data_IF_383770351717
#
_entry.id   IF_383770351717
#
_cell.length_a   1.000
_cell.length_b   1.000
_cell.length_c   1.000
_cell.angle_alpha   90.00
_cell.angle_beta   90.00
_cell.angle_gamma   90.00
#
_symmetry.space_group_name_H-M   'P 1'
#
loop_
_entity.id
_entity.type
_entity.pdbx_description
1 polymer ?
#
# COMPACT_ATOMS: atom_id res chain seq x y z
N UNK A 1 -50.07 -17.44 -29.39
CA UNK A 1 -48.42 -17.57 -28.26
C UNK A 1 -47.82 -16.15 -28.29
N UNK A 2 -48.48 -15.08 -29.19
CA UNK A 2 -48.05 -13.87 -28.74
C UNK A 2 -47.79 -12.94 -27.13
N UNK A 3 -48.80 -13.49 -26.37
CA UNK A 3 -48.76 -12.99 -25.09
C UNK A 3 -47.85 -13.19 -24.21
N UNK A 4 -47.33 -14.23 -23.96
CA UNK A 4 -46.39 -15.17 -23.37
C UNK A 4 -44.97 -14.24 -23.67
N UNK A 5 -44.60 -14.02 -24.83
CA UNK A 5 -44.03 -13.20 -24.85
C UNK A 5 -43.54 -11.89 -24.38
N UNK A 6 -44.45 -11.26 -24.84
CA UNK A 6 -44.96 -9.66 -24.11
C UNK A 6 -44.29 -9.55 -22.49
N UNK A 7 -45.01 -10.55 -21.64
CA UNK A 7 -44.78 -10.69 -20.30
C UNK A 7 -43.69 -11.10 -19.97
N UNK A 8 -43.26 -11.91 -20.56
CA UNK A 8 -41.28 -11.87 -20.43
C UNK A 8 -40.71 -10.75 -20.80
N UNK A 9 -40.31 -10.09 -21.56
CA UNK A 9 -40.09 -8.82 -21.92
C UNK A 9 -40.21 -7.84 -21.13
N UNK A 10 -40.88 -7.62 -20.23
CA UNK A 10 -42.16 -6.86 -20.13
C UNK A 10 -41.39 -6.38 -18.56
N UNK A 11 -41.41 -7.66 -17.73
CA UNK A 11 -40.54 -8.38 -16.63
C UNK A 11 -38.97 -8.40 -16.81
N UNK A 12 -38.37 -8.46 -17.76
CA UNK A 12 -36.62 -8.43 -17.72
C UNK A 12 -36.72 -6.85 -17.89
N UNK A 13 -37.30 -5.92 -18.22
CA UNK A 13 -37.21 -4.40 -18.21
C UNK A 13 -37.30 -3.81 -17.14
N UNK A 14 -38.54 -4.68 -16.21
CA UNK A 14 -39.01 -4.34 -15.02
C UNK A 14 -37.56 -4.23 -14.01
N UNK A 15 -37.05 -5.55 -14.08
CA UNK A 15 -35.67 -5.95 -13.36
C UNK A 15 -34.88 -5.85 -13.73
N UNK A 16 -34.57 -5.15 -15.09
CA UNK A 16 -33.49 -4.19 -15.53
C UNK A 16 -33.39 -2.47 -14.94
N UNK A 17 -34.65 -1.86 -14.85
CA UNK A 17 -34.87 -0.85 -14.31
C UNK A 17 -34.89 -0.85 -13.03
N UNK A 18 -35.16 -1.82 -12.31
CA UNK A 18 -35.04 -2.01 -10.91
C UNK A 18 -33.27 -2.39 -10.35
N UNK A 19 -32.40 -2.83 -10.95
CA UNK A 19 -31.39 -2.89 -11.39
C UNK A 19 -30.09 -1.85 -11.11
N UNK A 20 -30.91 -0.71 -12.16
CA UNK A 20 -30.14 0.18 -12.35
C UNK A 20 -31.12 1.69 -11.72
N UNK A 21 -31.67 1.12 -11.29
CA UNK A 21 -32.25 1.94 -10.02
C UNK A 21 -31.42 1.91 -8.53
N UNK A 22 -31.46 0.71 -8.77
CA UNK A 22 -30.41 -0.03 -7.05
C UNK A 22 -29.23 0.68 -7.22
N UNK A 23 -28.53 -0.03 -8.39
CA UNK A 23 -27.21 0.55 -9.19
C UNK A 23 -27.03 2.55 -8.39
N UNK A 24 -27.94 3.18 -9.30
CA UNK A 24 -27.91 4.57 -9.16
C UNK A 24 -27.94 5.31 -7.84
N UNK A 25 -28.94 4.54 -7.29
CA UNK A 25 -29.22 4.84 -5.43
C UNK A 25 -28.05 4.08 -4.85
N UNK A 26 -27.33 3.48 -5.22
CA UNK A 26 -26.03 2.75 -4.59
C UNK A 26 -24.91 4.14 -4.90
N UNK A 27 -24.81 4.39 -6.22
CA UNK A 27 -23.69 5.13 -6.80
C UNK A 27 -24.10 7.15 -6.20
N UNK A 28 -25.29 7.20 -5.93
CA UNK A 28 -25.64 8.38 -5.36
C UNK A 28 -25.25 8.56 -3.62
N UNK A 29 -25.55 7.06 -3.01
CA UNK A 29 -25.10 7.41 -1.66
C UNK A 29 -23.40 7.01 -1.70
N UNK A 30 -23.17 6.71 -2.88
CA UNK A 30 -21.37 6.58 -2.37
C UNK A 30 -20.83 8.37 -3.14
N UNK A 31 -21.13 8.84 -3.45
CA UNK A 31 -21.11 10.59 -4.56
C UNK A 31 -21.47 11.19 -3.18
N UNK A 32 -23.02 10.88 -2.29
CA UNK A 32 -23.25 11.65 -1.28
C UNK A 32 -22.39 11.35 -0.03
N UNK A 33 -21.71 10.40 0.22
CA UNK A 33 -20.79 9.90 1.70
C UNK A 33 -19.18 10.72 0.87
N UNK A 34 -18.96 10.91 -0.16
CA UNK A 34 -17.83 11.95 -0.73
C UNK A 34 -18.52 13.41 -1.08
N UNK A 35 -19.14 14.00 -0.64
CA UNK A 35 -19.94 15.61 -0.63
C UNK A 35 -20.32 15.87 0.50
N UNK A 36 -20.83 14.86 1.46
CA UNK A 36 -21.60 15.32 2.69
C UNK A 36 -20.47 15.82 4.09
N UNK A 37 -20.59 17.22 3.73
CA UNK A 37 -19.71 17.89 4.94
C UNK A 37 -20.52 17.76 6.24
N UNK A 38 -22.10 16.92 6.57
CA UNK A 38 -22.48 16.88 7.51
C UNK A 38 -22.53 15.85 8.23
N UNK A 39 -21.70 15.08 8.36
CA UNK A 39 -21.08 14.32 9.86
C UNK A 39 -20.62 14.85 11.06
N UNK A 40 -21.21 14.99 12.13
CA UNK A 40 -21.44 15.91 12.93
C UNK A 40 -20.22 15.36 13.56
N UNK A 41 -19.40 16.61 13.93
CA UNK A 41 -17.84 16.68 14.46
C UNK A 41 -18.44 16.02 15.88
N UNK A 42 -17.94 15.20 16.23
CA UNK A 42 -17.49 14.40 17.70
C UNK A 42 -16.17 14.73 18.48
N UNK A 43 -16.07 15.64 19.61
CA UNK A 43 -14.67 16.06 19.96
C UNK A 43 -14.43 14.81 20.88
N UNK A 44 -15.16 13.54 21.37
CA UNK A 44 -14.62 13.01 21.94
C UNK A 44 -14.12 11.80 21.42
N UNK A 45 -14.21 11.47 19.97
CA UNK A 45 -13.10 10.62 19.45
C UNK A 45 -12.29 11.23 18.77
N UNK A 46 -11.46 12.34 19.42
CA UNK A 46 -10.22 12.58 18.58
C UNK A 46 -9.23 12.19 19.12
N UNK A 47 -9.14 11.55 20.53
CA UNK A 47 -7.93 10.87 21.05
C UNK A 47 -7.81 9.50 21.39
N UNK A 48 -7.48 8.88 20.31
CA UNK A 48 -6.78 7.59 20.28
C UNK A 48 -5.68 7.34 20.20
N UNK A 49 -5.00 7.94 19.81
CA UNK A 49 -3.71 7.02 19.91
C UNK A 49 -3.08 6.53 20.97
N UNK A 50 -2.91 5.28 20.93
CA UNK A 50 -2.96 4.38 21.95
C UNK A 50 -1.43 4.38 22.45
N UNK A 51 -0.64 3.68 22.92
CA UNK A 51 0.87 3.64 23.65
C UNK A 51 1.22 2.54 22.15
N UNK A 52 1.88 2.87 22.05
CA UNK A 52 2.74 1.91 21.32
C UNK A 52 3.26 0.46 22.12
N UNK A 53 2.53 -0.32 22.55
CA UNK A 53 3.16 -1.45 23.15
C UNK A 53 4.25 -2.36 22.61
N UNK A 54 4.53 -2.39 21.19
CA UNK A 54 5.20 -3.09 20.64
C UNK A 54 6.06 -2.23 19.95
N UNK A 55 7.56 -2.27 20.03
CA UNK A 55 9.00 -2.20 19.02
C UNK A 55 8.57 -2.33 18.04
N UNK A 56 8.22 -1.08 16.54
CA UNK A 56 7.70 -1.65 15.52
C UNK A 56 8.72 -2.35 14.69
N UNK A 57 8.28 -3.14 14.06
CA UNK A 57 9.64 -4.28 12.51
C UNK A 57 8.91 -3.73 11.38
N UNK A 58 8.20 -2.66 10.92
CA UNK A 58 7.64 -2.80 9.79
C UNK A 58 8.00 -1.33 8.92
N UNK A 59 7.54 -0.26 8.25
CA UNK A 59 7.86 1.12 7.45
C UNK A 59 6.77 0.50 6.69
N UNK A 60 5.41 1.48 6.63
CA UNK A 60 4.47 1.09 5.24
C UNK A 60 4.47 2.41 5.12
N UNK A 61 4.75 2.56 3.91
CA UNK A 61 4.49 3.85 2.73
C UNK A 61 2.80 3.68 2.65
N UNK A 62 2.79 5.13 2.11
CA UNK A 62 1.16 5.46 1.76
C UNK A 62 0.97 6.59 1.50
N UNK A 63 -0.07 7.26 0.04
CA UNK A 63 -0.55 8.38 -0.22
C UNK A 63 -1.43 8.81 0.27
N UNK A 64 -1.49 10.41 0.28
CA UNK A 64 -2.98 11.05 0.88
C UNK A 64 -4.02 11.01 0.08
N UNK A 65 -4.04 10.51 -1.37
CA UNK A 65 -5.53 11.27 -2.00
C UNK A 65 -5.70 12.93 -2.04
N UNK A 66 -4.58 13.53 -1.89
CA UNK A 66 -4.63 15.38 -1.74
C UNK A 66 -4.05 15.92 -1.93
N UNK A 67 -4.18 17.16 -2.65
CA UNK A 67 -3.07 17.92 -3.54
C UNK A 67 -2.27 18.92 -1.94
N UNK A 68 -2.37 18.83 -0.70
CA UNK A 68 -2.40 19.34 0.22
C UNK A 68 -1.99 18.97 1.82
N UNK A 69 -1.03 19.24 1.87
CA UNK A 69 -1.06 18.87 3.38
C UNK A 69 -2.17 19.18 4.53
N UNK A 70 -2.49 20.19 4.40
CA UNK A 70 -3.54 21.01 5.42
C UNK A 70 -4.79 20.33 5.31
N UNK A 71 -5.55 19.86 3.99
CA UNK A 71 -6.57 19.01 3.39
C UNK A 71 -6.53 17.78 4.13
N UNK A 72 -5.32 17.20 3.94
CA UNK A 72 -5.01 15.68 4.16
C UNK A 72 -4.88 15.32 5.66
N UNK A 73 -4.56 16.48 6.41
CA UNK A 73 -4.57 16.55 8.08
C UNK A 73 -5.79 16.45 8.30
N UNK A 74 -6.20 17.48 8.19
CA UNK A 74 -7.89 18.15 8.41
C UNK A 74 -8.71 16.59 7.67
N UNK A 75 -8.90 15.94 6.69
CA UNK A 75 -9.52 14.73 6.51
C UNK A 75 -9.43 13.34 7.37
N UNK A 76 -7.68 13.54 7.67
CA UNK A 76 -7.50 12.09 8.79
C UNK A 76 -7.90 12.44 10.26
N UNK A 77 -7.93 13.50 10.69
CA UNK A 77 -8.89 13.79 11.75
C UNK A 77 -10.44 13.62 11.77
N UNK A 78 -10.87 13.75 10.33
CA UNK A 78 -12.62 13.89 10.26
C UNK A 78 -12.79 12.33 10.04
N UNK A 79 -11.71 11.39 9.78
CA UNK A 79 -11.96 10.09 9.27
C UNK A 79 -11.38 9.45 10.73
N UNK A 80 -11.10 9.53 11.59
CA UNK A 80 -10.44 9.17 12.99
C UNK A 80 -9.44 7.76 12.44
N UNK A 81 -8.69 8.80 11.61
CA UNK A 81 -7.55 7.60 11.09
C UNK A 81 -6.23 8.62 11.79
N UNK A 82 -5.26 7.74 11.65
CA UNK A 82 -3.73 8.75 11.36
C UNK A 82 -2.51 7.88 11.13
N UNK A 83 -1.50 9.04 10.89
CA UNK A 83 -0.47 8.46 10.72
C UNK A 83 1.44 9.14 11.29
N UNK A 84 2.28 8.52 11.45
CA UNK A 84 3.25 8.72 12.11
C UNK A 84 3.97 9.62 11.88
N UNK A 85 4.35 9.99 10.16
CA UNK A 85 5.09 11.21 9.45
C UNK A 85 3.98 10.94 8.47
N UNK A 86 4.14 12.54 8.05
CA UNK A 86 3.80 13.07 6.20
C UNK A 86 4.70 13.79 6.07
N UNK A 87 4.98 13.68 4.30
CA UNK A 87 5.75 14.28 3.97
C UNK A 87 5.25 14.54 2.77
N UNK A 88 5.22 15.91 2.58
CA UNK A 88 4.90 17.20 1.75
C UNK A 88 5.09 17.37 0.06
N UNK A 89 4.06 18.24 -0.52
CA UNK A 89 5.14 18.13 -1.83
C UNK A 89 6.33 18.73 -1.90
N UNK A 90 7.38 19.74 -0.85
CA UNK A 90 8.55 20.25 -0.94
C UNK A 90 9.50 19.33 -0.28
N UNK A 91 8.98 18.00 0.11
CA UNK A 91 9.91 17.97 0.95
C UNK A 91 9.82 17.68 2.29
N UNK A 92 9.23 18.67 2.92
CA UNK A 92 9.04 18.83 4.25
C UNK A 92 8.42 17.88 5.43
N UNK A 93 9.24 17.11 5.90
CA UNK A 93 8.61 16.18 6.44
C UNK A 93 8.09 16.48 8.46
N UNK A 94 6.90 16.12 8.39
CA UNK A 94 5.77 16.41 9.87
C UNK A 94 5.48 15.31 10.28
N UNK A 95 5.70 15.57 11.64
CA UNK A 95 4.94 14.36 12.25
C UNK A 95 3.57 14.66 12.43
N UNK A 96 2.65 13.65 12.50
CA UNK A 96 1.56 13.80 12.42
C UNK A 96 0.24 12.75 13.34
N UNK A 97 0.87 12.74 14.14
CA UNK A 97 0.12 11.21 15.18
C UNK A 97 -0.95 11.61 15.46
N UNK A 98 -0.75 12.80 16.41
CA UNK A 98 -1.81 13.63 17.31
C UNK A 98 -2.75 14.39 16.41
N UNK A 99 -2.71 14.34 15.19
CA UNK A 99 -3.71 14.70 14.02
C UNK A 99 -2.94 16.43 13.91
N UNK A 100 -1.93 16.82 14.60
CA UNK A 100 -1.29 18.31 14.17
C UNK A 100 -0.60 17.63 13.61
N UNK A 101 0.17 18.98 12.31
CA UNK A 101 1.53 19.07 11.46
C UNK A 101 2.38 19.37 12.52
N UNK A 102 3.27 18.74 12.98
CA UNK A 102 4.77 19.48 13.19
C UNK A 102 5.75 19.01 12.68
N UNK A 103 6.47 20.77 12.11
CA UNK A 103 7.67 19.99 11.37
C UNK A 103 8.60 19.62 11.71
N UNK A 104 9.25 18.39 10.90
CA UNK A 104 10.90 17.97 11.74
C UNK A 104 11.82 18.38 10.89
N UNK A 105 12.67 18.87 11.48
CA UNK A 105 14.01 19.10 11.16
C UNK A 105 15.00 17.52 10.90
N UNK A 106 14.69 17.46 9.88
CA UNK A 106 15.50 16.00 9.40
C UNK A 106 17.35 16.24 9.79
N UNK A 107 18.12 17.26 9.62
CA UNK A 107 19.33 17.63 9.83
C UNK A 107 19.33 17.01 11.72
N UNK A 108 18.54 17.66 12.56
CA UNK A 108 18.43 17.51 13.70
C UNK A 108 17.70 16.39 13.83
N UNK A 109 17.64 15.89 13.45
CA UNK A 109 16.29 14.39 14.09
C UNK A 109 17.21 13.54 14.87
N UNK A 110 16.84 13.68 16.07
CA UNK A 110 17.88 12.94 17.17
C UNK A 110 16.92 11.62 17.59
N UNK A 111 17.34 11.01 18.17
CA UNK A 111 17.02 9.60 18.59
C UNK A 111 16.04 9.68 19.45
N UNK A 112 16.18 10.66 20.21
CA UNK A 112 15.12 11.01 21.53
C UNK A 112 13.71 11.77 20.77
N UNK A 113 14.02 12.24 19.77
CA UNK A 113 13.11 13.02 18.82
C UNK A 113 12.07 11.53 18.03
N UNK A 114 13.04 11.37 17.96
CA UNK A 114 12.33 9.80 16.69
C UNK A 114 11.09 8.79 17.63
N UNK A 115 11.50 8.94 19.08
CA UNK A 115 11.45 7.42 19.88
C UNK A 115 10.36 8.18 20.49
N UNK A 116 10.15 9.98 20.92
CA UNK A 116 8.77 10.37 21.45
C UNK A 116 7.78 10.19 20.73
N UNK A 117 7.82 10.39 19.08
CA UNK A 117 6.60 9.87 18.46
C UNK A 117 5.76 8.66 18.56
N UNK A 118 7.07 7.65 18.29
CA UNK A 118 6.89 6.53 18.12
C UNK A 118 6.09 5.71 19.43
N UNK A 119 6.04 6.24 20.30
CA UNK A 119 5.67 6.19 21.61
C UNK A 119 3.98 5.64 21.55
N UNK A 120 3.33 6.32 20.37
CA UNK A 120 1.95 6.33 19.74
C UNK A 120 1.60 5.57 18.89
N UNK A 121 0.73 4.92 18.78
CA UNK A 121 -0.32 4.38 17.94
C UNK A 121 -0.69 4.65 16.82
N UNK A 122 -0.18 4.96 15.54
CA UNK A 122 -1.17 5.53 14.37
C UNK A 122 -2.03 4.26 13.78
N UNK A 123 -3.33 4.89 13.23
CA UNK A 123 -4.41 3.97 12.54
C UNK A 123 -4.05 4.30 11.22
N UNK A 124 -3.03 3.57 10.45
CA UNK A 124 -2.60 3.77 9.29
C UNK A 124 -2.72 2.78 8.31
N UNK A 125 -2.54 1.83 8.94
CA UNK A 125 -2.70 0.43 8.20
C UNK A 125 -4.01 -0.89 7.96
N UNK A 126 -4.76 -0.68 8.92
CA UNK A 126 -5.99 -1.34 9.58
C UNK A 126 -5.72 -2.71 9.17
N UNK A 127 -6.60 -2.99 8.66
CA UNK A 127 -6.55 -5.34 8.76
C UNK A 127 -5.41 -5.35 7.72
N UNK A 128 -4.89 -6.10 8.56
CA UNK A 128 -3.67 -6.40 7.70
C UNK A 128 -2.95 -7.75 7.54
N UNK A 129 -2.02 -7.85 6.96
CA UNK A 129 -0.93 -9.33 6.85
C UNK A 129 0.64 -8.66 6.57
N UNK A 130 1.81 -9.06 6.98
CA UNK A 130 2.91 -9.68 6.22
C UNK A 130 3.83 -10.00 7.13
N UNK A 131 4.34 -10.91 6.33
CA UNK A 131 5.34 -11.66 7.31
C UNK A 131 6.87 -10.92 7.39
N UNK A 132 7.30 -10.42 8.53
CA UNK A 132 8.66 -9.50 8.60
C UNK A 132 10.01 -10.53 8.18
N UNK A 133 10.86 -9.61 8.15
CA UNK A 133 12.43 -10.57 8.13
C UNK A 133 12.72 -11.38 9.22
N UNK A 134 11.80 -11.38 10.57
CA UNK A 134 12.09 -12.27 11.52
C UNK A 134 11.35 -13.70 11.35
N UNK A 135 10.59 -13.83 10.23
CA UNK A 135 9.77 -14.59 10.14
C UNK A 135 8.85 -14.72 10.87
N UNK A 136 8.50 -13.53 11.61
CA UNK A 136 7.23 -12.87 12.24
C UNK A 136 6.03 -12.57 11.44
N UNK A 137 4.71 -13.39 11.42
CA UNK A 137 3.29 -12.92 10.92
C UNK A 137 2.83 -11.84 11.55
N UNK A 138 2.84 -10.37 11.23
CA UNK A 138 1.72 -9.08 11.17
C UNK A 138 0.71 -9.18 11.63
N UNK A 139 -0.18 -9.64 11.79
CA UNK A 139 -1.76 -9.22 11.70
C UNK A 139 -1.99 -7.86 11.73
N UNK A 140 -1.67 -7.36 13.13
CA UNK A 140 -1.83 -6.07 13.42
C UNK A 140 -0.37 -4.94 13.56
N UNK A 141 -1.34 -4.71 11.71
CA UNK A 141 0.46 -3.71 11.59
C UNK A 141 0.49 -2.53 11.89
N UNK A 142 -1.04 -1.71 12.40
CA UNK A 142 -0.67 -0.69 13.48
C UNK A 142 0.28 -0.55 13.99
N UNK A 143 -0.02 -1.96 14.83
CA UNK A 143 1.11 -1.95 16.38
C UNK A 143 2.32 -2.34 15.96
N UNK A 144 2.78 -2.83 14.66
CA UNK A 144 3.96 -2.89 14.45
C UNK A 144 4.90 -2.59 13.81
N UNK A 145 3.75 -1.42 13.12
CA UNK A 145 4.60 -0.55 11.76
C UNK A 145 4.40 1.06 12.13
N UNK A 146 5.61 1.50 10.87
CA UNK A 146 5.87 2.99 11.05
C UNK A 146 5.10 3.23 9.84
N UNK A 147 4.01 4.23 9.90
CA UNK A 147 3.26 4.79 8.90
C UNK A 147 3.46 6.07 8.20
N UNK A 148 4.46 6.12 7.46
CA UNK A 148 4.84 7.01 6.11
C UNK A 148 3.94 7.68 5.26
N UNK A 149 3.20 8.94 4.84
CA UNK A 149 2.13 9.20 4.38
C UNK A 149 2.39 10.66 3.86
N UNK A 150 3.04 10.21 2.31
CA UNK A 150 3.16 11.31 1.11
C UNK A 150 1.74 12.27 0.82
N UNK A 151 2.06 13.27 0.35
CA UNK A 151 1.36 14.30 -0.11
C UNK A 151 1.02 14.47 -1.49
N UNK A 152 0.14 13.26 -2.09
CA UNK A 152 0.42 13.36 -3.66
C UNK A 152 -1.78 12.81 -4.08
N UNK A 153 -2.08 13.49 -4.91
CA UNK A 153 -3.68 13.86 -5.23
C UNK A 153 -3.95 12.52 -6.33
N UNK A 154 -3.04 11.49 -6.19
CA UNK A 154 -3.78 10.56 -6.89
C UNK A 154 -4.65 10.04 -6.59
N UNK A 155 -5.64 9.56 -7.58
CA UNK A 155 -6.98 8.58 -7.06
C UNK A 155 -6.91 7.72 -6.20
N UNK A 156 -7.61 7.29 -5.46
CA UNK A 156 -7.86 5.77 -5.06
C UNK A 156 -8.02 4.79 -6.78
N UNK A 157 -8.12 3.78 -7.16
CA UNK A 157 -8.86 2.93 -7.77
C UNK A 157 -9.72 2.88 -7.42
N UNK A 158 -11.03 3.44 -7.75
CA UNK A 158 -12.79 2.73 -7.87
C UNK A 158 -12.78 1.92 -8.91
N UNK A 159 -13.13 0.28 -8.04
CA UNK A 159 -13.47 -0.59 -8.32
C UNK A 159 -12.84 -0.94 -9.90
N UNK A 160 -11.86 -0.53 -10.44
CA UNK A 160 -11.85 -1.24 -11.29
C UNK A 160 -10.30 -1.52 -11.01
N UNK A 161 -10.07 -3.23 -10.98
CA UNK A 161 -8.56 -4.27 -11.52
C UNK A 161 -7.59 -3.83 -12.67
N UNK A 162 -8.25 -3.02 -13.45
CA UNK A 162 -7.03 -3.11 -14.85
C UNK A 162 -6.43 -1.00 -14.64
N UNK A 163 -6.69 -0.85 -13.41
CA UNK A 163 -5.72 0.33 -13.05
C UNK A 163 -4.55 0.45 -13.11
N UNK A 164 -4.04 -0.60 -13.15
CA UNK A 164 -2.19 -0.37 -13.09
C UNK A 164 -1.84 -0.61 -14.65
N UNK A 165 -2.85 -0.88 -15.64
CA UNK A 165 -2.28 -0.81 -17.01
C UNK A 165 -2.85 0.83 -17.99
N UNK A 166 -2.31 1.15 -18.61
CA UNK A 166 -2.34 2.27 -19.49
C UNK A 166 -3.27 2.18 -20.58
N UNK A 167 -4.95 1.28 -20.19
CA UNK A 167 -5.73 1.47 -21.21
C UNK A 167 -6.35 2.58 -20.83
N UNK A 168 -7.29 2.91 -22.28
CA UNK A 168 -7.93 4.15 -22.64
C UNK A 168 -9.04 4.59 -21.68
N UNK A 169 -9.80 3.49 -20.73
CA UNK A 169 -10.86 3.40 -20.02
C UNK A 169 -10.83 3.70 -18.75
N UNK A 170 -9.36 3.75 -17.92
CA UNK A 170 -9.11 4.03 -16.92
C UNK A 170 -9.23 5.45 -16.50
N UNK A 171 -10.27 5.58 -15.33
CA UNK A 171 -10.23 7.18 -14.89
C UNK A 171 -9.32 7.19 -13.28
N UNK A 172 -8.30 6.14 -13.21
CA UNK A 172 -7.53 6.58 -12.23
C UNK A 172 -6.19 7.32 -12.81
N UNK A 173 -6.11 8.59 -11.85
CA UNK A 173 -5.25 9.56 -12.40
C UNK A 173 -3.98 9.27 -11.59
N UNK A 174 -2.41 8.75 -11.91
CA UNK A 174 -2.09 8.24 -10.71
C UNK A 174 -0.64 9.69 -11.33
N UNK A 175 -0.12 9.92 -9.91
CA UNK A 175 0.93 11.32 -10.12
C UNK A 175 2.32 10.83 -9.19
N UNK A 176 3.21 11.71 -10.22
CA UNK A 176 4.86 10.87 -9.68
C UNK A 176 4.51 11.90 -8.82
N UNK A 177 5.85 11.16 -7.71
CA UNK A 177 6.09 11.66 -6.20
C UNK A 177 7.21 13.44 -6.58
N UNK A 178 8.01 14.08 -5.88
CA UNK A 178 8.68 14.92 -6.48
C UNK A 178 10.31 14.80 -5.78
N UNK A 179 11.24 14.81 -6.50
CA UNK A 179 12.70 14.66 -5.69
C UNK A 179 13.23 14.77 -4.67
N UNK A 180 12.32 16.13 -4.31
CA UNK A 180 12.36 16.31 -2.61
C UNK A 180 11.45 15.27 -1.69
N UNK A 181 10.45 15.16 -2.33
CA UNK A 181 10.03 14.15 -1.38
C UNK A 181 10.69 12.45 -1.60
N UNK A 182 11.43 11.96 -1.94
CA UNK A 182 12.38 11.07 -2.40
C UNK A 182 13.21 11.24 -1.68
N UNK A 183 14.31 12.17 -1.43
CA UNK A 183 15.19 12.58 -0.57
C UNK A 183 14.61 12.39 0.77
N UNK A 184 13.68 13.32 1.07
CA UNK A 184 13.28 13.48 2.41
C UNK A 184 12.57 11.82 3.16
N UNK A 185 12.13 11.02 1.98
CA UNK A 185 11.71 9.71 2.20
C UNK A 185 12.90 8.75 2.78
N UNK A 186 13.99 8.79 2.14
CA UNK A 186 15.27 8.20 2.23
C UNK A 186 15.98 8.73 3.05
N UNK A 187 16.07 9.90 3.75
CA UNK A 187 17.01 10.19 5.14
C UNK A 187 15.72 9.60 5.97
N UNK A 188 14.49 9.54 6.46
CA UNK A 188 13.64 9.18 7.06
C UNK A 188 13.38 7.96 7.54
N UNK A 189 13.58 7.23 6.54
CA UNK A 189 13.20 6.31 6.51
C UNK A 189 14.83 4.96 7.13
N UNK A 190 15.62 5.39 6.18
CA UNK A 190 17.25 5.25 6.55
C UNK A 190 17.27 5.82 8.45
N UNK A 191 16.97 6.73 8.88
CA UNK A 191 17.34 7.12 10.42
C UNK A 191 16.22 6.25 11.25
N UNK A 192 14.74 5.91 10.90
CA UNK A 192 14.13 5.19 11.87
C UNK A 192 14.54 3.54 11.20
N UNK A 193 14.67 2.78 10.21
CA UNK A 193 14.88 1.62 10.10
C UNK A 193 16.65 1.15 11.44
N UNK A 194 17.39 2.30 11.28
CA UNK A 194 18.57 2.15 11.78
C UNK A 194 18.14 2.08 13.49
N UNK A 195 17.08 2.98 13.53
CA UNK A 195 16.65 3.15 14.90
C UNK A 195 15.84 2.42 15.69
N UNK A 196 15.17 0.94 14.57
CA UNK A 196 14.29 0.12 15.00
C UNK A 196 15.07 -1.18 14.45
N UNK A 197 16.16 -0.86 13.89
CA UNK A 197 16.54 -2.27 13.20
C UNK A 197 15.84 -2.89 12.88
N UNK A 198 14.77 -2.27 11.63
CA UNK A 198 13.88 -2.81 10.55
C UNK A 198 14.70 -3.00 9.16
N UNK A 199 14.43 -4.45 8.97
CA UNK A 199 15.25 -4.68 7.79
C UNK A 199 14.45 -4.10 6.15
N UNK A 200 15.50 -3.90 5.35
CA UNK A 200 14.84 -2.87 4.00
C UNK A 200 14.00 -3.76 3.44
N UNK A 201 13.63 -5.25 3.70
CA UNK A 201 12.42 -6.05 3.07
C UNK A 201 11.17 -5.80 3.62
N UNK A 202 11.35 -4.87 4.54
CA UNK A 202 9.97 -4.89 5.76
C UNK A 202 9.95 -3.25 6.06
N UNK A 203 10.26 -2.59 4.47
CA UNK A 203 9.55 -0.99 4.31
C UNK A 203 8.98 -1.74 3.11
N UNK A 204 7.68 -1.33 3.06
CA UNK A 204 6.83 -2.00 2.52
C UNK A 204 5.45 -0.81 1.70
N UNK A 205 4.91 -0.79 1.18
CA UNK A 205 3.60 -0.15 0.64
C UNK A 205 2.80 -0.74 1.06
N UNK A 206 1.51 0.40 1.38
CA UNK A 206 0.34 -0.20 1.91
C UNK A 206 -0.55 -1.42 1.25
N UNK A 207 -0.20 -0.97 0.08
CA UNK A 207 -1.01 -2.08 -0.71
C UNK A 207 -0.62 -3.65 -0.51
N UNK A 208 0.76 -3.60 -0.04
CA UNK A 208 1.14 -5.23 0.18
C UNK A 208 1.06 -5.72 1.70
N UNK A 209 -0.03 -4.87 2.75
CA UNK A 209 -0.41 -5.12 3.44
C UNK A 209 -1.64 -5.14 3.66
N UNK A 210 -2.53 -4.63 3.00
CA UNK A 210 -3.95 -4.04 3.42
C UNK A 210 -4.44 -4.91 2.91
N UNK A 211 -5.03 -6.33 3.86
CA UNK A 211 -5.84 -7.06 3.61
C UNK A 211 -7.93 -7.07 3.65
N UNK A 212 -8.32 -7.01 2.38
CA UNK A 212 -9.90 -6.92 2.38
C UNK A 212 -10.71 -8.08 3.70
N UNK A 213 -10.94 -7.22 4.37
CA UNK A 213 -11.93 -8.40 5.35
C UNK A 213 -12.74 -8.99 4.59
N UNK A 214 -13.12 -9.15 3.86
CA UNK A 214 -14.48 -9.64 3.04
C UNK A 214 -14.22 -10.63 1.80
N UNK A 215 -12.68 -10.30 1.22
CA UNK A 215 -12.26 -11.01 0.13
C UNK A 215 -10.97 -12.06 0.86
N UNK A 216 -10.23 -11.77 2.09
CA UNK A 216 -9.28 -12.31 2.50
C UNK A 216 -7.90 -12.14 2.06
N UNK A 217 -8.00 -11.19 1.03
CA UNK A 217 -7.18 -11.57 0.05
C UNK A 217 -6.12 -9.64 0.31
N UNK A 218 -4.57 -9.73 -0.14
CA UNK A 218 -4.36 -8.32 -0.68
C UNK A 218 -5.28 -7.59 -1.89
N UNK A 219 -5.03 -6.43 -1.72
CA UNK A 219 -5.70 -5.18 -2.75
C UNK A 219 -6.45 -4.16 -2.10
N UNK A 220 -6.97 -4.60 -0.70
CA UNK A 220 -8.05 -3.40 -0.40
C UNK A 220 -7.13 -1.80 -0.58
N UNK A 221 -6.08 -1.88 -0.66
CA UNK A 221 -5.45 -0.25 -0.75
C UNK A 221 -4.04 -1.29 -1.84
N UNK A 222 -3.63 -0.17 -2.41
CA UNK A 222 -2.54 0.14 -3.53
C UNK A 222 -1.20 0.87 -3.13
N UNK A 223 -1.69 1.77 -1.93
CA UNK A 223 -0.51 2.97 -1.91
C UNK A 223 0.82 2.09 -1.50
N UNK A 224 1.77 3.11 -2.18
CA UNK A 224 2.07 4.13 -2.68
C UNK A 224 1.74 4.56 -4.33
N UNK A 225 0.98 3.35 -5.09
CA UNK A 225 0.80 3.04 -6.31
C UNK A 225 2.08 3.04 -7.52
N UNK A 226 1.45 2.95 -8.62
CA UNK A 226 3.02 2.24 -9.47
C UNK A 226 3.83 3.45 -9.89
N UNK A 227 3.91 4.78 -9.20
CA UNK A 227 4.52 5.75 -9.51
C UNK A 227 5.29 6.32 -8.77
N UNK A 228 5.50 5.31 -7.53
CA UNK A 228 6.09 5.49 -6.08
C UNK A 228 7.50 4.98 -6.97
N UNK A 229 8.74 6.05 -6.28
CA UNK A 229 9.54 5.64 -6.89
C UNK A 229 11.16 4.78 -6.18
N UNK A 230 10.23 3.62 -5.74
CA UNK A 230 10.82 2.71 -5.09
C UNK A 230 12.22 2.22 -5.61
N UNK A 231 12.66 2.10 -6.78
CA UNK A 231 14.17 2.16 -7.27
C UNK A 231 15.05 2.98 -7.08
N UNK A 232 14.20 4.58 -7.20
CA UNK A 232 15.34 5.32 -6.58
C UNK A 232 15.50 5.63 -4.94
N UNK A 233 14.51 5.17 -4.17
CA UNK A 233 15.02 5.26 -3.10
C UNK A 233 15.35 4.16 -2.55
N UNK A 234 15.39 2.61 -3.14
CA UNK A 234 16.31 1.66 -3.04
C UNK A 234 17.97 1.79 -2.88
N UNK A 235 17.84 2.78 -4.54
CA UNK A 235 19.46 3.13 -4.53
C UNK A 235 20.02 4.60 -3.61
N UNK A 236 19.11 5.00 -3.17
CA UNK A 236 19.55 5.50 -1.45
C UNK A 236 19.69 4.94 -0.60
N UNK A 237 19.59 3.84 -0.60
CA UNK A 237 19.65 2.81 0.53
C UNK A 237 18.98 2.44 1.53
N UNK A 238 17.31 2.68 0.97
CA UNK A 238 16.43 2.42 1.73
C UNK A 238 15.10 1.55 1.08
N UNK A 239 15.01 -0.03 1.59
CA UNK A 239 13.93 -0.54 0.98
C UNK A 239 14.88 -1.67 -0.03
N UNK A 240 14.47 -2.92 -1.22
CA UNK A 240 14.54 -3.74 -1.90
C UNK A 240 14.56 -3.58 -2.84
N UNK A 241 14.93 -3.42 -4.08
CA UNK A 241 14.68 -3.44 -5.59
C UNK A 241 15.90 -4.64 -6.03
N UNK A 242 15.39 -4.73 -7.62
CA UNK A 242 15.72 -6.37 -8.28
C UNK A 242 16.73 -5.39 -8.46
N UNK A 243 18.40 -5.93 -9.12
CA UNK A 243 19.75 -5.72 -9.57
C UNK A 243 19.24 -6.48 -11.32
N UNK A 244 18.95 -6.94 -11.54
CA UNK A 244 18.15 -7.89 -12.79
C UNK A 244 18.74 -7.03 -13.85
N UNK A 245 19.50 -6.91 -15.06
CA UNK A 245 19.62 -6.60 -15.79
C UNK A 245 18.11 -7.27 -16.90
N UNK A 246 17.57 -5.96 -17.84
CA UNK A 246 16.47 -6.59 -19.12
C UNK A 246 16.64 -7.78 -19.44
N UNK A 247 17.89 -8.07 -19.70
CA UNK A 247 18.07 -9.48 -20.35
C UNK A 247 18.07 -10.65 -19.84
N UNK A 248 18.63 -10.59 -18.36
CA UNK A 248 18.31 -11.31 -17.51
C UNK A 248 16.64 -11.51 -16.91
N UNK A 249 16.03 -10.63 -17.50
CA UNK A 249 14.36 -10.69 -17.09
C UNK A 249 13.71 -11.51 -17.71
N UNK A 250 14.07 -11.30 -19.37
CA UNK A 250 13.58 -11.44 -20.15
C UNK A 250 14.17 -12.87 -20.93
N UNK A 251 14.60 -14.01 -19.96
CA UNK A 251 15.23 -15.15 -19.90
C UNK A 251 13.72 -16.06 -20.32
N UNK A 252 13.86 -16.96 -21.35
CA UNK A 252 13.05 -17.72 -21.09
C UNK A 252 12.87 -19.01 -20.16
N UNK A 253 11.62 -18.31 -19.85
CA UNK A 253 11.43 -19.92 -18.26
C UNK A 253 9.94 -20.40 -18.23
N UNK A 254 9.66 -21.51 -17.77
CA UNK A 254 8.44 -21.86 -17.51
C UNK A 254 8.45 -22.13 -15.82
N UNK A 255 7.70 -21.50 -15.36
CA UNK A 255 7.02 -21.87 -13.90
C UNK A 255 5.58 -22.05 -13.69
N UNK A 256 5.36 -22.85 -12.77
CA UNK A 256 3.94 -22.96 -12.64
C UNK A 256 3.56 -22.06 -11.04
N UNK A 257 2.70 -21.92 -11.20
CA UNK A 257 1.40 -21.11 -9.93
C UNK A 257 1.91 -21.20 -8.78
N UNK A 258 2.42 -22.46 -8.22
CA UNK A 258 2.83 -22.79 -6.95
C UNK A 258 4.14 -22.49 -6.99
N UNK A 259 5.16 -22.19 -7.94
CA UNK A 259 6.53 -21.82 -7.48
C UNK A 259 6.36 -20.20 -7.48
N UNK A 260 5.87 -19.49 -7.87
CA UNK A 260 5.43 -18.20 -7.98
C UNK A 260 4.77 -17.36 -6.41
N UNK A 261 3.83 -18.41 -6.20
CA UNK A 261 3.05 -18.72 -5.34
C UNK A 261 3.84 -18.34 -3.38
N UNK A 262 4.98 -19.60 -3.63
CA UNK A 262 6.21 -20.10 -2.60
C UNK A 262 7.05 -18.78 -2.69
N UNK A 263 7.56 -18.53 -3.61
CA UNK A 263 8.51 -16.99 -3.64
C UNK A 263 7.81 -15.71 -2.79
N UNK A 264 6.40 -15.53 -3.40
CA UNK A 264 5.61 -14.36 -2.56
C UNK A 264 5.34 -14.69 -1.25
N UNK A 265 4.89 -15.54 -1.13
CA UNK A 265 4.58 -16.15 0.72
C UNK A 265 5.89 -16.53 1.55
N UNK A 266 7.16 -16.53 0.79
CA UNK A 266 8.34 -16.45 1.88
C UNK A 266 9.17 -15.35 2.04
N UNK A 267 8.55 -14.27 0.78
CA UNK A 267 9.08 -13.11 0.96
C UNK A 267 7.98 -12.35 2.22
N UNK A 268 6.94 -12.67 2.11
CA UNK A 268 6.04 -11.96 3.42
C UNK A 268 4.63 -11.83 2.22
N UNK A 269 4.25 -11.62 1.23
CA UNK A 269 2.68 -11.35 0.68
C UNK A 269 1.91 -12.65 1.55
N UNK A 270 0.47 -12.49 1.86
CA UNK A 270 -0.48 -13.33 2.35
C UNK A 270 -1.12 -13.84 1.03
N UNK A 271 -0.70 -14.96 0.40
CA UNK A 271 -0.76 -15.50 -1.12
C UNK A 271 -1.25 -17.44 -0.63
N UNK A 272 -2.45 -17.76 -0.97
CA UNK A 272 -2.60 -19.17 -0.83
C UNK A 272 -0.90 -20.07 -1.72
N UNK A 273 -0.85 -20.89 -1.50
CA UNK A 273 -0.24 -21.68 -2.10
C UNK A 273 -0.79 -23.18 -2.05
N UNK A 274 -1.12 -22.80 -3.46
CA UNK A 274 -2.47 -24.03 -3.86
C UNK A 274 -2.31 -24.18 -5.28
N UNK A 275 -1.47 -23.58 -5.92
CA UNK A 275 -1.22 -24.00 -7.72
C UNK A 275 -2.27 -23.14 -8.65
N UNK A 276 -3.22 -22.42 -7.39
CA UNK A 276 -4.39 -21.59 -8.17
C UNK A 276 -4.06 -20.15 -9.00
N UNK A 277 -4.62 -20.20 -9.86
CA UNK A 277 -4.63 -18.54 -10.36
C UNK A 277 -5.77 -17.92 -10.23
N UNK A 278 -5.97 -17.86 -8.60
CA UNK A 278 -6.96 -17.19 -8.06
C UNK A 278 -7.07 -15.62 -8.12
N UNK A 279 -8.02 -14.93 -7.31
CA UNK A 279 -7.92 -13.58 -7.43
C UNK A 279 -7.29 -13.07 -6.23
N UNK A 280 -6.69 -13.51 -4.82
CA UNK A 280 -5.87 -13.79 -4.11
C UNK A 280 -4.44 -13.90 -4.92
N UNK A 281 -4.72 -15.20 -5.39
CA UNK A 281 -2.66 -14.85 -6.51
C UNK A 281 -2.67 -13.70 -7.18
N UNK A 282 -3.23 -13.18 -7.66
CA UNK A 282 -3.61 -12.21 -8.76
C UNK A 282 -3.07 -11.14 -8.03
N UNK A 283 -4.08 -10.94 -6.48
CA UNK A 283 -3.11 -9.25 -6.76
C UNK A 283 -2.11 -9.34 -5.60
N UNK A 284 -1.73 -10.76 -4.95
CA UNK A 284 -0.32 -10.90 -4.37
C UNK A 284 0.40 -10.64 -5.45
N UNK A 285 0.37 -11.19 -6.58
CA UNK A 285 0.79 -11.01 -8.26
C UNK A 285 1.77 -9.47 -8.10
N UNK A 286 0.36 -8.66 -8.58
CA UNK A 286 0.33 -7.05 -8.82
C UNK A 286 0.70 -6.63 -7.58
N UNK A 287 0.65 -6.50 -6.39
CA UNK A 287 1.10 -5.86 -5.20
C UNK A 287 2.77 -5.69 -5.96
N UNK A 288 3.60 -6.98 -5.79
CA UNK A 288 4.47 -7.51 -5.92
C UNK A 288 5.17 -7.02 -7.02
N UNK A 289 4.50 -6.38 -8.42
CA UNK A 289 5.20 -6.01 -9.40
C UNK A 289 4.65 -4.05 -9.16
N UNK A 290 3.55 -3.81 -8.34
CA UNK A 290 3.49 -2.63 -8.05
C UNK A 290 4.85 -1.80 -7.14
N UNK A 291 5.17 -2.95 -6.66
CA UNK A 291 6.57 -2.73 -5.66
C UNK A 291 7.71 -2.62 -6.67
N UNK A 292 7.94 -3.89 -6.85
CA UNK A 292 9.09 -4.27 -7.44
C UNK A 292 9.46 -4.60 -9.52
N UNK A 293 8.34 -4.09 -10.05
CA UNK A 293 8.53 -4.36 -11.50
C UNK A 293 7.22 -3.45 -11.77
N UNK A 294 7.37 -1.93 -11.53
CA UNK A 294 6.92 -0.83 -12.08
C UNK A 294 6.24 -0.35 -13.48
N UNK A 295 7.00 -1.31 -14.57
CA UNK A 295 6.76 -1.04 -15.96
C UNK A 295 5.85 -2.50 -16.58
N UNK A 296 5.72 -3.38 -16.03
CA UNK A 296 5.34 -4.50 -16.28
C UNK A 296 4.11 -5.22 -15.08
N UNK A 297 3.20 -4.43 -14.93
CA UNK A 297 1.95 -4.85 -13.77
C UNK A 297 1.02 -5.00 -14.45
N UNK A 298 0.93 -6.34 -15.15
CA UNK A 298 -0.15 -7.32 -15.84
C UNK A 298 -0.90 -8.22 -14.84
N UNK A 299 -0.11 -8.93 -13.50
CA UNK A 299 -1.12 -9.54 -12.85
C UNK A 299 -0.89 -10.91 -13.32
N UNK A 300 -0.01 -11.57 -13.85
CA UNK A 300 0.41 -12.78 -14.70
C UNK A 300 1.08 -13.46 -13.55
N UNK A 301 0.18 -14.68 -13.23
CA UNK A 301 0.48 -15.47 -12.15
C UNK A 301 1.72 -16.56 -12.28
N UNK A 302 2.04 -16.86 -13.60
CA UNK A 302 3.78 -17.59 -13.87
C UNK A 302 4.61 -16.67 -14.33
N UNK A 303 4.31 -15.10 -14.09
CA UNK A 303 5.41 -14.48 -14.78
C UNK A 303 6.89 -14.82 -14.22
N UNK A 304 7.84 -15.19 -15.36
CA UNK A 304 8.53 -15.69 -15.20
C UNK A 304 9.73 -13.92 -14.93
N UNK A 305 9.18 -13.24 -14.73
CA UNK A 305 10.34 -11.95 -15.09
C UNK A 305 9.86 -12.09 -13.34
N UNK A 306 8.32 -11.43 -12.69
CA UNK A 306 8.09 -11.62 -11.18
C UNK A 306 9.23 -12.15 -10.82
N UNK A 307 8.91 -13.88 -11.30
CA UNK A 307 10.06 -15.01 -9.96
C UNK A 307 11.53 -14.61 -10.02
N UNK A 308 11.75 -14.23 -11.47
CA UNK A 308 13.66 -13.92 -11.11
C UNK A 308 13.46 -12.67 -10.31
N UNK A 309 12.82 -11.64 -10.23
CA UNK A 309 13.03 -10.51 -9.23
C UNK A 309 12.92 -11.12 -8.17
N UNK A 310 11.73 -12.03 -7.34
CA UNK A 310 11.66 -12.61 -6.41
C UNK A 310 12.76 -13.26 -5.28
N UNK A 311 13.48 -13.95 -7.13
CA UNK A 311 14.52 -14.67 -6.34
C UNK A 311 15.97 -13.79 -5.93
N UNK A 312 16.05 -13.09 -6.86
CA UNK A 312 17.43 -11.78 -6.45
C UNK A 312 17.01 -11.52 -5.27
N UNK A 313 15.26 -10.91 -5.25
CA UNK A 313 15.66 -10.02 -3.62
C UNK A 313 15.52 -11.09 -3.07
N UNK A 314 15.56 -12.37 -2.47
CA UNK A 314 15.44 -12.84 -1.70
C UNK A 314 17.03 -13.19 -1.91
N UNK A 315 18.15 -13.39 -2.83
CA UNK A 315 19.34 -13.56 -2.41
C UNK A 315 19.85 -12.09 -2.08
N UNK A 316 19.43 -11.20 -2.45
CA UNK A 316 19.88 -9.50 -1.73
C UNK A 316 19.68 -9.81 -0.15
N UNK A 317 18.25 -10.27 0.53
CA UNK A 317 17.72 -9.69 1.75
C UNK A 317 18.96 -10.94 2.66
N UNK A 318 18.99 -12.33 1.99
CA UNK A 318 19.85 -13.57 2.94
C UNK A 318 21.16 -12.33 2.92
N UNK A 319 22.01 -11.87 1.92
CA UNK A 319 23.43 -11.37 2.02
C UNK A 319 23.16 -10.34 3.48
N UNK A 320 21.79 -9.45 2.94
CA UNK A 320 22.01 -8.29 4.53
C UNK A 320 22.19 -8.97 5.53
N UNK A 321 21.23 -10.23 5.72
CA UNK A 321 21.28 -10.92 6.90
C UNK A 321 22.37 -11.58 7.36
N UNK A 322 23.53 -12.16 6.33
CA UNK A 322 25.08 -12.67 6.31
C UNK A 322 25.93 -11.52 7.15
N UNK A 323 25.44 -9.78 6.80
CA UNK A 323 26.76 -9.08 7.20
C UNK A 323 26.67 -8.51 8.57
N UNK A 324 24.82 -8.29 8.71
CA UNK A 324 24.34 -8.51 10.02
C UNK A 324 25.20 -8.99 11.35
N UNK A 325 25.48 -10.27 10.75
CA UNK A 325 25.53 -11.07 11.93
C UNK A 325 26.92 -11.41 12.01
N UNK A 326 27.87 -10.62 11.52
CA UNK A 326 29.04 -10.56 11.60
C UNK A 326 29.77 -9.07 12.06
N UNK A 327 28.64 -8.29 12.42
CA UNK A 327 29.31 -7.10 12.85
C UNK A 327 28.70 -6.95 14.26
#
# INVERSE_FOLDING_TARGET
MGNLLHFSLCMKVISMKKHLLFLLINIASSIQASLDTTLPFNPERLDKTTQQIVEPSIIVINYSCYKDLDTCVFALKRMNVSTHYMIDIDGSVYETIDGNKNLIDLVNFSDEIAIKYLKKRAFHAGHGYFKNARNEIINDMNSHSIGIMFVNQAATPLDNPNVYTNQDSNPTQWYEFSHEQELACAALCNKLKTLYSIADKDIIGHGECAIDPMTKSLGRKVGPGPLFPWKNIAFLGVGLFHKLSEDELLQPCSITTLELQQELASWGYSVPVNNEEDSATHQAVVQAQIHHDQKNIDGDCRSCRLYYIMKNLHQQHRAQLMISEKN
#
